data_IF_099097662254
#
_entry.id   IF_099097662254
#
_cell.length_a   1.000
_cell.length_b   1.000
_cell.length_c   1.000
_cell.angle_alpha   90.00
_cell.angle_beta   90.00
_cell.angle_gamma   90.00
#
_symmetry.space_group_name_H-M   'P 1'
#
loop_
_entity.id
_entity.type
_entity.pdbx_description
1 polymer ?
#
# COMPACT_ATOMS: atom_id res chain seq x y z
N UNK A 1 -29.80 -9.14 24.30
CA UNK A 1 -29.98 -7.62 23.88
C UNK A 1 -28.13 -8.08 23.94
N UNK A 2 -27.98 -8.25 22.44
CA UNK A 2 -25.94 -8.06 22.09
C UNK A 2 -25.59 -6.34 21.88
N UNK A 3 -24.40 -6.21 22.06
CA UNK A 3 -24.31 -5.16 22.18
C UNK A 3 -23.75 -4.50 20.88
N UNK A 4 -25.26 -3.95 20.50
CA UNK A 4 -25.31 -3.29 18.86
C UNK A 4 -24.02 -2.68 18.97
N UNK A 5 -22.80 -3.39 18.00
CA UNK A 5 -21.18 -2.42 17.58
C UNK A 5 -22.15 -2.00 16.00
N UNK A 6 -22.13 -0.38 16.79
CA UNK A 6 -22.90 0.34 15.85
C UNK A 6 -22.07 0.47 14.14
N UNK A 7 -22.98 -0.18 13.08
CA UNK A 7 -22.38 -0.38 11.65
C UNK A 7 -21.46 0.16 11.33
N UNK A 8 -21.12 1.76 11.49
CA UNK A 8 -19.84 2.89 11.22
C UNK A 8 -18.88 2.29 11.65
N UNK A 9 -18.86 1.93 12.72
CA UNK A 9 -17.21 1.91 13.87
C UNK A 9 -17.08 0.66 12.97
N UNK A 10 -17.80 -0.55 12.22
CA UNK A 10 -17.13 -1.69 12.09
C UNK A 10 -16.69 -1.61 10.70
N UNK A 11 -17.45 -0.50 9.98
CA UNK A 11 -17.35 -0.08 8.14
C UNK A 11 -15.67 0.43 8.24
N UNK A 12 -15.68 1.30 9.32
CA UNK A 12 -14.76 2.20 9.28
C UNK A 12 -13.16 1.69 9.62
N UNK A 13 -13.49 0.84 10.89
CA UNK A 13 -12.24 -0.39 11.12
C UNK A 13 -11.95 -1.44 10.03
N UNK A 14 -12.86 -2.04 9.22
CA UNK A 14 -12.54 -2.23 8.12
C UNK A 14 -11.69 -1.59 6.64
N UNK A 15 -12.61 -0.29 6.63
CA UNK A 15 -11.44 0.63 5.22
C UNK A 15 -10.30 0.83 6.33
N UNK A 16 -9.71 1.19 7.69
CA UNK A 16 -8.57 1.01 7.93
C UNK A 16 -7.53 -0.21 7.53
N UNK A 17 -7.95 -1.03 8.38
CA UNK A 17 -7.52 -2.57 7.80
C UNK A 17 -6.88 -2.60 6.39
N UNK A 18 -7.92 -3.09 5.84
CA UNK A 18 -7.28 -2.89 4.15
C UNK A 18 -6.26 -2.06 3.50
N UNK A 19 -6.87 -0.94 3.83
CA UNK A 19 -5.70 0.63 3.41
C UNK A 19 -4.34 0.24 4.23
N UNK A 20 -4.07 -0.08 5.33
CA UNK A 20 -2.87 -0.62 6.14
C UNK A 20 -1.91 -1.54 5.17
N UNK A 21 -3.31 -2.95 4.73
CA UNK A 21 -2.57 -3.63 4.00
C UNK A 21 -2.49 -3.46 2.89
N UNK A 22 -3.08 -2.96 1.87
CA UNK A 22 -2.78 -1.76 0.87
C UNK A 22 -1.66 -1.18 0.96
N UNK A 23 -1.25 -0.48 1.79
CA UNK A 23 0.35 0.47 1.71
C UNK A 23 1.51 -0.57 2.17
N UNK A 24 1.04 -1.66 2.94
CA UNK A 24 2.77 -2.35 3.22
C UNK A 24 2.81 -3.50 2.15
N UNK A 25 1.62 -4.04 1.25
CA UNK A 25 1.57 -4.60 0.08
C UNK A 25 2.19 -3.72 -1.31
N UNK A 26 2.08 -2.30 -1.22
CA UNK A 26 3.03 -1.42 -2.44
C UNK A 26 4.45 -1.59 -1.70
N UNK A 27 4.54 -1.38 -0.52
CA UNK A 27 6.28 -0.88 -0.03
C UNK A 27 6.66 -2.48 -0.10
N UNK A 28 6.13 -3.75 0.38
CA UNK A 28 6.72 -4.88 -0.14
C UNK A 28 7.11 -5.24 -1.51
N UNK A 29 6.11 -4.89 -2.60
CA UNK A 29 6.48 -4.91 -3.82
C UNK A 29 7.75 -3.71 -4.49
N UNK A 30 7.91 -2.76 -3.76
CA UNK A 30 8.47 -1.33 -4.44
C UNK A 30 9.82 -2.20 -3.91
N UNK A 31 10.20 -2.50 -2.96
CA UNK A 31 11.44 -3.84 -2.40
C UNK A 31 12.06 -4.27 -3.36
N UNK A 32 11.42 -5.58 -3.46
CA UNK A 32 11.49 -6.42 -4.42
C UNK A 32 12.25 -6.04 -5.35
N UNK A 33 11.45 -5.32 -6.54
CA UNK A 33 11.43 -4.35 -7.40
C UNK A 33 12.68 -3.82 -7.11
N UNK A 34 13.20 -2.94 -6.05
CA UNK A 34 14.28 -2.03 -5.67
C UNK A 34 15.46 -3.10 -5.99
N UNK A 35 15.33 -4.40 -5.23
CA UNK A 35 16.08 -5.77 -5.03
C UNK A 35 16.43 -6.09 -6.64
N UNK A 36 15.33 -6.64 -7.21
CA UNK A 36 15.26 -6.90 -8.60
C UNK A 36 16.41 -6.08 -9.38
N UNK A 37 16.27 -4.55 -9.64
CA UNK A 37 17.11 -3.49 -9.92
C UNK A 37 18.19 -3.24 -9.50
N UNK A 38 18.46 -3.73 -8.55
CA UNK A 38 20.36 -4.21 -7.82
C UNK A 38 20.74 -4.89 -8.25
N UNK A 39 19.99 -6.07 -8.59
CA UNK A 39 20.55 -7.52 -9.12
C UNK A 39 20.87 -7.28 -10.57
N UNK A 40 19.67 -6.80 -11.33
CA UNK A 40 20.21 -6.91 -12.76
C UNK A 40 20.83 -5.78 -13.32
N UNK A 41 20.89 -4.72 -12.55
CA UNK A 41 21.48 -3.62 -12.96
C UNK A 41 21.19 -2.67 -14.24
N UNK A 42 19.78 -2.65 -14.86
CA UNK A 42 19.53 -2.01 -15.70
C UNK A 42 19.87 -0.77 -16.82
N UNK A 43 20.24 -0.71 -17.63
CA UNK A 43 20.47 0.67 -18.14
C UNK A 43 19.48 1.78 -17.67
N UNK A 44 19.96 3.16 -17.93
CA UNK A 44 19.26 4.26 -17.10
C UNK A 44 18.19 4.78 -17.74
N UNK A 45 17.83 4.37 -19.20
CA UNK A 45 16.50 4.40 -19.72
C UNK A 45 15.45 3.31 -19.24
N UNK A 46 15.95 2.30 -19.27
CA UNK A 46 15.04 1.17 -18.76
C UNK A 46 15.01 0.98 -17.60
N UNK A 47 15.83 1.34 -16.55
CA UNK A 47 15.61 1.96 -14.99
C UNK A 47 14.15 2.96 -15.28
N UNK A 48 14.54 3.97 -15.76
CA UNK A 48 13.43 4.96 -15.87
C UNK A 48 12.01 4.92 -15.97
N UNK A 49 11.79 3.73 -17.30
CA UNK A 49 10.57 2.83 -17.61
C UNK A 49 9.97 2.08 -16.63
N UNK A 50 10.88 1.59 -16.00
CA UNK A 50 10.27 0.28 -15.25
C UNK A 50 10.17 1.32 -13.73
N UNK A 51 10.83 2.23 -13.31
CA UNK A 51 10.23 2.96 -12.51
C UNK A 51 8.35 3.44 -12.71
N UNK A 52 8.58 4.24 -13.65
CA UNK A 52 6.92 4.70 -13.77
C UNK A 52 5.81 3.79 -13.72
N UNK A 53 6.09 2.02 -14.74
CA UNK A 53 5.59 1.37 -15.02
C UNK A 53 5.06 0.87 -13.17
N UNK A 54 6.05 0.38 -12.52
CA UNK A 54 5.83 0.41 -11.24
C UNK A 54 5.07 1.15 -10.11
N UNK A 55 5.35 3.09 -10.56
CA UNK A 55 4.26 3.78 -9.86
C UNK A 55 3.01 3.60 -10.56
N UNK A 56 2.78 3.03 -11.85
CA UNK A 56 1.15 3.42 -12.50
C UNK A 56 0.46 1.85 -11.61
N UNK A 57 1.49 0.41 -11.69
CA UNK A 57 0.62 -0.44 -10.75
C UNK A 57 0.25 -0.12 -9.93
N UNK A 58 1.23 0.49 -8.94
CA UNK A 58 0.97 0.58 -7.46
C UNK A 58 -0.17 1.81 -7.16
N UNK A 59 -0.63 2.59 -7.99
CA UNK A 59 -1.38 3.31 -7.92
C UNK A 59 -2.82 2.20 -9.01
N UNK A 60 -2.90 1.73 -9.66
CA UNK A 60 -3.77 0.97 -10.02
C UNK A 60 -4.07 -0.22 -9.32
N UNK A 61 -3.43 -0.90 -7.90
CA UNK A 61 -3.96 -1.42 -6.52
C UNK A 61 -4.06 -0.70 -5.60
N UNK A 62 -3.85 0.29 -5.71
CA UNK A 62 -3.98 1.13 -4.32
C UNK A 62 -5.80 1.82 -5.16
N UNK A 63 -5.67 2.19 -6.00
CA UNK A 63 -6.97 2.73 -6.39
C UNK A 63 -8.18 1.60 -6.30
N UNK A 64 -7.79 0.04 -6.92
CA UNK A 64 -8.80 -0.70 -6.55
C UNK A 64 -8.90 -1.40 -4.95
N UNK A 65 -8.62 -0.91 -4.31
CA UNK A 65 -8.28 -1.15 -2.78
C UNK A 65 -9.45 -0.11 -2.22
N UNK A 66 -8.94 1.12 -2.53
CA UNK A 66 -9.89 1.96 -2.21
C UNK A 66 -11.43 2.40 -3.21
N UNK A 67 -11.61 1.78 -4.25
CA UNK A 67 -12.90 1.39 -4.94
C UNK A 67 -13.46 0.41 -3.92
N UNK A 68 -13.11 -0.45 -3.13
CA UNK A 68 -13.60 -2.04 -2.78
C UNK A 68 -13.92 -1.21 -1.67
N UNK A 69 -12.87 -0.48 -0.58
CA UNK A 69 -13.72 -0.19 0.35
C UNK A 69 -14.20 1.02 0.34
N UNK A 70 -14.60 2.00 -0.09
CA UNK A 70 -15.07 3.32 -0.21
C UNK A 70 -15.81 3.67 -1.11
N UNK A 71 -16.13 2.58 -2.21
CA UNK A 71 -16.49 3.54 -3.61
C UNK A 71 -16.00 4.37 -4.37
N UNK A 72 -14.72 4.50 -4.38
CA UNK A 72 -13.62 5.62 -4.48
C UNK A 72 -13.40 7.04 -3.56
N UNK A 73 -14.06 7.42 -2.63
CA UNK A 73 -14.32 8.21 -1.47
C UNK A 73 -12.19 7.75 -1.00
N UNK A 74 -12.13 9.06 -1.03
CA UNK A 74 -10.77 9.67 0.10
C UNK A 74 -11.00 10.10 1.12
N UNK A 75 -10.75 9.08 2.16
CA UNK A 75 -10.38 10.23 3.35
C UNK A 75 -9.81 9.93 4.09
N UNK A 76 -9.23 11.21 4.54
CA UNK A 76 -8.58 11.61 5.99
C UNK A 76 -7.59 9.75 6.89
N UNK A 77 -8.54 9.71 7.31
CA UNK A 77 -8.35 7.99 7.76
C UNK A 77 -7.38 6.68 7.03
N UNK A 78 -7.91 6.64 5.76
CA UNK A 78 -7.69 6.08 4.67
C UNK A 78 -6.45 6.41 3.92
N UNK A 79 -6.00 7.32 3.93
CA UNK A 79 -4.60 8.12 3.64
C UNK A 79 -3.59 7.92 5.10
N UNK A 80 -4.00 8.22 6.24
CA UNK A 80 -3.13 7.90 7.25
C UNK A 80 -2.73 6.08 7.24
N UNK A 81 -3.90 5.82 7.82
CA UNK A 81 -3.81 4.02 7.33
C UNK A 81 -2.99 3.70 6.54
N UNK A 82 -2.63 4.27 4.87
CA UNK A 82 -1.95 3.59 4.01
C UNK A 82 -0.46 4.07 4.20
N UNK A 83 -0.26 5.24 4.89
CA UNK A 83 1.00 5.90 5.01
C UNK A 83 1.38 5.08 5.96
N UNK A 84 0.66 4.61 7.13
CA UNK A 84 1.22 4.24 8.18
C UNK A 84 1.29 2.31 7.92
N UNK A 85 1.02 1.71 7.03
CA UNK A 85 0.87 0.30 7.06
C UNK A 85 2.15 0.33 5.93
N UNK A 86 3.11 1.44 5.12
CA UNK A 86 3.66 1.72 4.31
C UNK A 86 5.00 2.18 5.32
N UNK A 87 4.69 2.50 6.26
CA UNK A 87 5.69 2.87 7.61
C UNK A 87 6.17 1.90 8.34
N UNK A 88 5.10 1.01 8.26
CA UNK A 88 5.08 -0.25 9.17
C UNK A 88 6.09 -1.14 8.50
N UNK A 89 6.01 -1.11 7.28
CA UNK A 89 6.84 -2.09 6.26
C UNK A 89 7.90 -1.97 6.64
N UNK A 90 8.46 -0.22 6.25
CA UNK A 90 9.46 -0.37 6.09
C UNK A 90 10.41 -0.17 7.46
N UNK A 91 10.17 0.00 8.74
CA UNK A 91 10.48 -0.15 10.27
C UNK A 91 10.58 -1.62 10.31
N UNK A 92 9.80 -2.65 10.03
CA UNK A 92 9.56 -3.72 10.66
C UNK A 92 10.22 -4.62 9.53
N UNK A 93 10.35 -4.28 8.27
CA UNK A 93 11.36 -4.95 7.43
C UNK A 93 12.39 -4.60 6.63
N UNK A 94 12.31 -3.71 6.35
CA UNK A 94 13.90 -2.54 5.87
C UNK A 94 14.99 -2.69 6.66
N UNK A 95 14.47 -2.93 8.15
CA UNK A 95 15.57 -3.10 8.78
C UNK A 95 16.22 -4.55 8.83
N UNK A 96 15.30 -5.58 8.47
CA UNK A 96 16.12 -7.01 8.25
C UNK A 96 16.41 -6.92 6.71
N UNK A 97 16.53 -6.27 5.84
CA UNK A 97 16.48 -6.16 4.52
C UNK A 97 17.85 -5.48 4.29
N UNK A 98 18.51 -4.51 5.60
CA UNK A 98 19.43 -3.34 4.79
C UNK A 98 20.94 -4.78 4.93
#
# INVERSE_FOLDING_TARGET
MNPEINPLIIDQSFEFVIMLFAGMTIMLFHDIFVRIKKRFKPGRGMSFFQDILFWIFAAIVTSSFLYYCCYGRLSVHVLIAFGTGALLWKKFFCAKMS
#
